data_IF_913916051806
#
_entry.id   IF_913916051806
#
_cell.length_a   1.000
_cell.length_b   1.000
_cell.length_c   1.000
_cell.angle_alpha   90.00
_cell.angle_beta   90.00
_cell.angle_gamma   90.00
#
_symmetry.space_group_name_H-M   'P 1'
#
loop_
_entity.id
_entity.type
_entity.pdbx_description
1 polymer ?
#
# COMPACT_ATOMS: atom_id res chain seq x y z
N UNK A 1 -13.27 25.98 -30.47
CA UNK A 1 -12.87 25.68 -29.04
C UNK A 1 -12.04 26.46 -28.07
N UNK A 2 -13.72 26.78 -27.04
CA UNK A 2 -13.34 27.97 -26.55
C UNK A 2 -12.27 27.51 -25.24
N UNK A 3 -12.24 28.64 -24.26
CA UNK A 3 -10.95 28.54 -23.60
C UNK A 3 -11.31 27.56 -22.60
N UNK A 4 -12.72 27.52 -22.19
CA UNK A 4 -13.82 26.92 -21.39
C UNK A 4 -13.40 25.28 -21.58
N UNK A 5 -14.16 25.29 -22.60
CA UNK A 5 -13.92 23.76 -23.91
C UNK A 5 -12.46 22.80 -23.41
N UNK A 6 -11.29 23.64 -23.90
CA UNK A 6 -9.82 23.16 -23.30
C UNK A 6 -9.72 23.01 -21.90
N UNK A 7 -9.91 23.39 -20.75
CA UNK A 7 -10.38 23.40 -19.55
C UNK A 7 -10.63 21.97 -19.04
N UNK A 8 -11.99 22.27 -19.61
CA UNK A 8 -12.96 21.08 -19.01
C UNK A 8 -12.22 19.67 -19.09
N UNK A 9 -11.86 19.66 -20.82
CA UNK A 9 -11.26 18.31 -21.71
C UNK A 9 -10.00 17.88 -20.95
N UNK A 10 -9.16 18.88 -20.59
CA UNK A 10 -7.82 18.97 -19.70
C UNK A 10 -8.29 18.04 -18.14
N UNK A 11 -9.51 18.39 -17.84
CA UNK A 11 -9.55 17.91 -16.35
C UNK A 11 -10.58 16.90 -16.32
N UNK A 12 -10.63 16.38 -17.04
CA UNK A 12 -11.71 14.69 -17.80
C UNK A 12 -10.35 14.16 -17.78
N UNK A 13 -9.37 14.76 -18.47
CA UNK A 13 -8.34 13.56 -18.97
C UNK A 13 -7.19 13.32 -17.70
N UNK A 14 -7.18 14.51 -16.73
CA UNK A 14 -6.68 14.39 -15.22
C UNK A 14 -7.61 13.50 -14.72
N UNK A 15 -8.64 13.55 -14.62
CA UNK A 15 -10.16 12.58 -13.64
C UNK A 15 -9.41 11.24 -14.18
N UNK A 16 -9.83 11.01 -15.42
CA UNK A 16 -9.32 9.24 -15.86
C UNK A 16 -8.07 8.43 -15.52
N UNK A 17 -6.99 9.61 -15.69
CA UNK A 17 -5.64 9.13 -15.20
C UNK A 17 -5.55 9.10 -13.83
N UNK A 18 -6.16 10.02 -12.91
CA UNK A 18 -6.23 9.83 -11.28
C UNK A 18 -6.69 8.46 -11.42
N UNK A 19 -7.51 8.53 -11.70
CA UNK A 19 -8.67 7.20 -11.36
C UNK A 19 -7.46 5.53 -11.90
N UNK A 20 -6.87 5.86 -12.83
CA UNK A 20 -6.53 4.77 -13.34
C UNK A 20 -4.79 4.80 -12.05
N UNK A 21 -4.58 5.61 -12.07
CA UNK A 21 -3.37 5.81 -10.95
C UNK A 21 -3.89 4.91 -9.83
N UNK A 22 -5.12 5.70 -9.08
CA UNK A 22 -5.65 5.31 -8.13
C UNK A 22 -5.81 3.47 -8.19
N UNK A 23 -5.97 2.95 -9.05
CA UNK A 23 -6.74 1.93 -9.19
C UNK A 23 -5.17 1.00 -9.16
N UNK A 24 -3.98 1.31 -10.04
CA UNK A 24 -3.08 0.46 -9.54
C UNK A 24 -2.00 1.09 -8.34
N UNK A 25 -2.06 2.14 -7.36
CA UNK A 25 -1.39 2.37 -6.41
C UNK A 25 -2.29 1.61 -5.44
N UNK A 26 -3.74 1.22 -5.37
CA UNK A 26 -4.56 0.69 -4.24
C UNK A 26 -4.20 -0.98 -4.48
N UNK A 27 -4.25 -1.15 -5.78
CA UNK A 27 -3.71 -2.51 -6.01
C UNK A 27 -1.91 -3.06 -5.27
N UNK A 28 -1.42 -2.38 -5.99
CA UNK A 28 -0.03 -2.00 -5.73
C UNK A 28 0.45 -2.45 -4.09
N UNK A 29 -0.21 -1.11 -3.44
CA UNK A 29 -0.83 -0.87 -1.90
C UNK A 29 -1.18 -2.31 -1.00
N UNK A 30 -2.28 -2.81 -1.58
CA UNK A 30 -2.72 -4.12 -0.97
C UNK A 30 -1.58 -5.41 -1.23
N UNK A 31 -1.33 -5.43 -2.57
CA UNK A 31 -0.29 -6.93 -2.57
C UNK A 31 1.03 -6.23 -1.78
N UNK A 32 1.22 -5.21 -1.88
CA UNK A 32 2.35 -4.67 -0.74
C UNK A 32 2.31 -5.28 0.78
N UNK A 33 1.31 -5.28 1.04
CA UNK A 33 0.60 -5.52 2.95
C UNK A 33 0.68 -6.91 2.84
N UNK A 34 0.40 -7.71 1.95
CA UNK A 34 -0.08 -9.08 1.85
C UNK A 34 1.47 -9.73 1.17
N UNK A 35 2.37 -9.39 0.62
CA UNK A 35 3.33 -9.98 0.50
C UNK A 35 4.21 -10.59 1.20
N UNK A 36 4.79 -11.69 1.76
CA UNK A 36 5.72 -12.42 2.34
C UNK A 36 7.22 -11.68 1.87
N UNK A 37 7.17 -11.18 1.11
CA UNK A 37 9.02 -10.77 0.76
C UNK A 37 8.69 -9.27 0.45
N UNK A 38 8.39 -8.64 1.40
CA UNK A 38 8.13 -6.84 2.04
C UNK A 38 9.33 -6.54 2.12
N UNK A 39 10.62 -7.41 2.42
CA UNK A 39 11.90 -6.98 2.36
C UNK A 39 12.70 -7.91 2.24
N UNK A 40 13.94 -8.75 1.61
CA UNK A 40 14.59 -9.44 1.22
C UNK A 40 15.58 -9.45 2.67
N UNK A 41 16.18 -10.75 3.28
CA UNK A 41 16.70 -11.02 4.27
C UNK A 41 17.70 -12.04 4.24
N UNK A 42 19.39 -11.63 3.86
CA UNK A 42 20.16 -12.47 3.03
C UNK A 42 21.04 -12.54 4.22
N UNK A 43 21.25 -14.50 4.52
CA UNK A 43 22.10 -14.12 6.01
C UNK A 43 23.66 -14.69 5.33
N UNK A 44 24.45 -14.47 5.95
CA UNK A 44 25.75 -14.51 5.74
C UNK A 44 26.14 -15.58 6.17
N UNK A 45 26.73 -16.63 6.31
CA UNK A 45 26.79 -17.66 7.26
C UNK A 45 28.45 -17.67 7.13
N UNK A 46 28.80 -18.15 7.86
CA UNK A 46 30.68 -18.57 8.24
C UNK A 46 30.61 -19.91 7.19
N UNK A 47 32.00 -19.72 6.66
CA UNK A 47 32.45 -20.89 5.68
C UNK A 47 32.80 -21.88 6.28
N UNK A 48 32.75 -22.43 7.39
CA UNK A 48 32.90 -23.71 8.35
C UNK A 48 31.14 -24.00 8.19
N UNK A 49 30.24 -23.91 7.47
CA UNK A 49 28.81 -23.55 8.35
C UNK A 49 28.55 -25.22 7.68
N UNK A 50 28.81 -26.15 8.29
CA UNK A 50 27.67 -27.59 8.34
C UNK A 50 26.70 -27.20 8.68
N UNK A 51 25.35 -28.02 8.02
CA UNK A 51 24.03 -27.59 8.02
C UNK A 51 23.68 -28.96 9.24
N UNK A 52 24.59 -28.63 10.38
CA UNK A 52 24.26 -29.70 11.50
C UNK A 52 23.28 -29.12 12.23
N UNK A 53 22.21 -28.60 11.99
CA UNK A 53 21.07 -28.17 12.63
C UNK A 53 20.32 -29.21 12.95
N UNK A 54 20.88 -30.28 12.61
CA UNK A 54 20.37 -32.09 13.23
C UNK A 54 20.71 -31.63 15.02
N UNK A 55 21.55 -31.34 15.26
CA UNK A 55 21.49 -30.97 16.95
C UNK A 55 20.12 -30.73 17.36
N UNK A 56 19.36 -30.34 17.22
CA UNK A 56 17.98 -29.79 17.27
C UNK A 56 17.19 -30.49 16.42
N UNK A 57 15.94 -30.75 17.55
CA UNK A 57 14.85 -31.43 16.87
C UNK A 57 14.26 -30.60 15.80
N UNK A 58 14.43 -29.54 14.80
CA UNK A 58 14.22 -29.68 14.23
C UNK A 58 13.99 -30.00 12.80
N UNK A 59 13.27 -30.11 11.96
CA UNK A 59 13.17 -30.35 10.39
C UNK A 59 14.29 -30.26 9.76
N UNK A 60 15.39 -30.81 9.22
CA UNK A 60 16.27 -30.04 8.12
C UNK A 60 16.07 -29.40 7.41
N UNK A 61 14.54 -29.15 6.54
CA UNK A 61 14.31 -28.35 5.88
C UNK A 61 13.95 -27.25 6.32
N UNK A 62 13.54 -27.24 7.23
CA UNK A 62 13.09 -25.46 7.86
C UNK A 62 14.26 -25.19 8.21
N UNK A 63 15.59 -25.87 9.01
CA UNK A 63 16.93 -25.21 9.10
C UNK A 63 17.44 -24.85 7.58
N UNK A 64 17.14 -25.68 6.61
CA UNK A 64 17.71 -24.86 5.51
C UNK A 64 16.90 -23.65 5.04
N UNK A 65 15.31 -23.80 4.89
CA UNK A 65 14.43 -22.52 4.85
C UNK A 65 15.19 -21.48 5.46
N UNK A 66 15.76 -21.29 6.70
CA UNK A 66 16.44 -20.47 7.74
C UNK A 66 17.65 -19.67 7.72
N UNK A 67 18.52 -20.09 6.62
CA UNK A 67 19.69 -20.53 6.36
C UNK A 67 20.01 -19.55 4.86
N UNK A 68 18.62 -19.78 4.12
CA UNK A 68 18.38 -19.54 2.73
C UNK A 68 18.01 -17.38 2.95
N UNK A 69 18.36 -17.11 1.56
CA UNK A 69 17.88 -15.76 1.88
C UNK A 69 15.86 -15.49 1.78
N UNK A 70 15.31 -14.70 2.80
CA UNK A 70 13.87 -15.19 3.38
C UNK A 70 13.58 -13.50 2.68
N UNK A 71 12.49 -13.62 2.41
CA UNK A 71 10.96 -12.67 2.21
C UNK A 71 11.09 -12.63 3.68
N UNK A 72 10.66 -11.59 4.08
CA UNK A 72 10.24 -10.71 5.51
C UNK A 72 8.87 -10.30 4.78
N UNK A 73 7.71 -10.34 5.69
CA UNK A 73 6.26 -9.37 5.14
C UNK A 73 5.41 -8.95 6.59
N UNK A 74 4.42 -8.32 6.30
CA UNK A 74 4.09 -7.80 7.86
C UNK A 74 3.38 -8.95 8.54
N UNK A 75 2.66 -9.95 7.80
CA UNK A 75 1.84 -11.23 8.73
C UNK A 75 2.35 -12.42 8.57
N UNK A 76 3.82 -12.47 7.60
CA UNK A 76 4.60 -14.14 7.45
C UNK A 76 5.89 -13.59 6.95
N UNK A 77 6.70 -14.77 6.51
CA UNK A 77 7.97 -14.66 6.11
C UNK A 77 8.35 -15.67 5.09
N UNK A 78 8.42 -15.18 3.94
CA UNK A 78 8.70 -16.20 2.52
C UNK A 78 10.02 -17.02 2.96
N UNK A 79 9.70 -18.53 2.56
CA UNK A 79 11.60 -19.47 2.80
C UNK A 79 11.28 -20.08 1.57
N UNK A 80 12.33 -20.57 1.00
CA UNK A 80 12.70 -21.43 0.15
C UNK A 80 13.19 -22.59 0.73
N UNK A 81 12.28 -23.38 -0.44
CA UNK A 81 12.14 -25.11 0.23
C UNK A 81 12.83 -25.89 -0.38
N UNK A 82 13.47 -26.88 -0.34
CA UNK A 82 14.34 -27.61 -1.60
C UNK A 82 13.00 -27.90 -2.77
N UNK A 83 13.60 -27.96 -4.31
CA UNK A 83 12.87 -27.68 -5.19
C UNK A 83 12.57 -26.24 -5.29
N UNK A 84 12.94 -25.09 -5.47
CA UNK A 84 12.42 -23.62 -5.43
C UNK A 84 11.32 -23.34 -5.34
N UNK A 85 10.49 -24.12 -4.40
CA UNK A 85 9.36 -23.34 -4.02
C UNK A 85 9.34 -22.72 -2.78
N UNK A 86 8.64 -21.07 -3.07
CA UNK A 86 8.92 -20.04 -2.16
C UNK A 86 7.54 -20.38 -1.42
N UNK A 87 7.37 -20.50 0.19
CA UNK A 87 6.41 -20.85 0.86
C UNK A 87 6.54 -19.22 2.20
N UNK A 88 5.00 -18.94 2.26
CA UNK A 88 4.51 -17.99 3.06
C UNK A 88 4.33 -18.82 4.46
N UNK A 89 5.18 -18.93 5.58
CA UNK A 89 4.98 -19.13 6.25
C UNK A 89 4.85 -18.33 7.76
N UNK A 90 3.94 -18.15 8.66
CA UNK A 90 3.29 -17.37 9.93
C UNK A 90 4.64 -17.19 11.11
N UNK A 91 4.78 -16.12 11.61
CA UNK A 91 5.90 -16.11 12.24
C UNK A 91 5.46 -16.92 13.37
N UNK A 92 4.78 -16.78 13.77
CA UNK A 92 4.44 -18.38 15.14
C UNK A 92 4.13 -19.27 14.35
N UNK A 93 5.46 -20.08 14.93
CA UNK A 93 5.07 -21.78 14.55
C UNK A 93 5.44 -22.48 15.79
N UNK A 94 4.76 -23.97 15.49
CA UNK A 94 4.98 -24.76 16.58
C UNK A 94 6.23 -25.55 16.40
N UNK A 95 7.33 -25.79 17.31
CA UNK A 95 8.65 -26.70 17.07
C UNK A 95 8.28 -27.58 18.38
N UNK A 96 8.34 -29.18 17.60
CA UNK A 96 8.18 -29.92 18.27
C UNK A 96 9.40 -29.99 19.43
N UNK A 97 9.03 -30.44 20.65
CA UNK A 97 9.81 -30.61 22.20
C UNK A 97 9.99 -28.64 23.09
N UNK A 98 10.11 -27.69 22.05
CA UNK A 98 9.45 -26.15 22.68
C UNK A 98 8.57 -25.84 22.86
N UNK A 99 7.46 -26.08 22.28
CA UNK A 99 6.22 -25.58 21.91
C UNK A 99 5.74 -23.90 20.91
N UNK A 100 5.03 -23.05 21.00
CA UNK A 100 4.87 -22.45 20.02
C UNK A 100 5.95 -20.85 20.28
N UNK A 101 6.45 -20.89 19.32
CA UNK A 101 7.79 -19.35 19.09
C UNK A 101 7.22 -18.60 18.45
N UNK A 102 7.61 -17.56 18.57
CA UNK A 102 7.22 -16.24 18.09
C UNK A 102 8.00 -14.88 17.88
N UNK A 103 8.96 -14.57 17.21
CA UNK A 103 10.32 -13.88 17.18
C UNK A 103 9.52 -12.15 17.73
N UNK A 104 10.37 -11.54 19.05
CA UNK A 104 10.15 -10.22 19.14
C UNK A 104 9.97 -9.36 17.93
N UNK A 105 8.62 -8.40 17.76
CA UNK A 105 9.00 -7.67 17.38
C UNK A 105 9.07 -6.01 17.82
N UNK A 106 9.92 -5.40 17.37
CA UNK A 106 10.29 -4.01 17.71
C UNK A 106 9.19 -2.99 17.56
N UNK A 107 9.03 -1.48 17.80
CA UNK A 107 8.40 -1.15 17.67
C UNK A 107 8.15 -0.17 16.81
N UNK A 108 9.19 -0.43 15.73
CA UNK A 108 9.61 0.40 14.28
C UNK A 108 8.82 -0.97 13.73
N UNK A 109 8.92 -2.41 13.50
CA UNK A 109 8.17 -3.00 12.65
C UNK A 109 6.46 -2.84 12.86
N UNK A 110 6.33 -2.29 14.30
CA UNK A 110 4.66 -2.91 14.97
C UNK A 110 4.16 -1.26 14.00
N UNK A 111 4.75 -0.30 13.73
CA UNK A 111 4.59 1.28 13.25
C UNK A 111 4.28 1.08 11.80
N UNK A 112 5.19 0.15 11.32
CA UNK A 112 5.48 -0.05 10.01
C UNK A 112 4.04 -0.96 9.25
N UNK A 113 3.55 -1.64 10.31
CA UNK A 113 2.82 -2.75 10.24
C UNK A 113 1.62 -1.90 9.81
N UNK A 114 1.09 -1.03 11.15
CA UNK A 114 0.21 -0.17 11.62
C UNK A 114 -0.36 0.76 10.35
N UNK A 115 1.32 1.36 9.48
CA UNK A 115 1.04 2.73 8.48
C UNK A 115 0.54 1.77 7.73
N UNK A 116 1.20 0.41 7.01
CA UNK A 116 0.63 -0.03 5.81
C UNK A 116 -0.85 -0.14 5.44
N UNK A 117 -1.38 -0.49 6.95
CA UNK A 117 -3.06 -0.63 7.04
C UNK A 117 -3.62 0.64 7.07
N UNK A 118 -3.11 1.99 7.52
CA UNK A 118 -3.65 3.04 7.00
C UNK A 118 -3.81 3.65 5.87
N UNK A 119 -2.62 3.40 5.37
CA UNK A 119 -2.63 3.82 4.09
C UNK A 119 -3.46 3.00 2.88
N UNK A 120 -3.76 1.83 3.20
CA UNK A 120 -4.89 0.58 2.37
C UNK A 120 -6.39 1.25 3.00
N UNK A 121 -6.18 1.80 3.62
CA UNK A 121 -7.78 2.12 4.43
C UNK A 121 -7.86 3.54 3.55
N UNK A 122 -7.52 4.71 3.74
CA UNK A 122 -7.42 5.97 3.09
C UNK A 122 -7.32 5.43 1.81
N UNK A 123 -6.36 4.66 0.96
CA UNK A 123 -6.14 4.91 -0.50
C UNK A 123 -7.25 3.75 -1.00
N UNK A 124 -8.10 3.15 -0.38
CA UNK A 124 -9.22 2.23 -0.76
C UNK A 124 -10.47 3.10 -0.33
N UNK A 125 -10.68 4.16 0.51
CA UNK A 125 -11.47 5.33 0.32
C UNK A 125 -11.65 6.08 -0.98
N UNK A 126 -10.49 6.63 -1.06
CA UNK A 126 -10.40 7.47 -2.37
C UNK A 126 -10.34 6.39 -3.86
N UNK A 127 -10.03 5.22 -3.57
CA UNK A 127 -10.59 4.54 -4.71
C UNK A 127 -11.79 4.19 -4.92
N UNK A 128 -12.84 3.46 -4.24
CA UNK A 128 -14.29 3.30 -3.99
C UNK A 128 -14.47 4.58 -4.79
N UNK A 129 -14.20 5.53 -3.68
CA UNK A 129 -15.14 6.86 -4.11
C UNK A 129 -15.12 7.29 -5.74
N UNK A 130 -13.95 7.16 -6.24
CA UNK A 130 -13.78 7.31 -7.60
C UNK A 130 -14.54 6.66 -8.45
N UNK A 131 -14.33 5.37 -7.96
CA UNK A 131 -15.07 4.33 -8.93
C UNK A 131 -16.61 4.97 -8.81
N UNK A 132 -17.05 5.07 -7.83
CA UNK A 132 -18.62 5.30 -7.67
C UNK A 132 -18.98 6.45 -8.39
N UNK A 133 -17.96 7.27 -8.19
CA UNK A 133 -18.13 8.79 -9.31
C UNK A 133 -18.51 8.93 -10.91
N UNK A 134 -18.20 7.70 -11.06
CA UNK A 134 -18.44 7.16 -12.20
C UNK A 134 -20.51 6.96 -12.67
N UNK A 135 -20.75 6.21 -11.74
CA UNK A 135 -22.07 6.16 -11.46
C UNK A 135 -23.30 7.14 -10.91
N UNK A 136 -22.41 7.70 -9.88
CA UNK A 136 -23.43 8.73 -8.87
C UNK A 136 -22.86 10.03 -9.61
N UNK A 137 -23.53 10.67 -9.02
CA UNK A 137 -22.86 12.46 -9.21
C UNK A 137 -22.48 12.80 -8.31
N UNK A 138 -21.13 13.25 -8.03
CA UNK A 138 -20.42 13.89 -7.03
C UNK A 138 -19.92 15.16 -7.61
N UNK A 139 -19.88 16.05 -6.36
CA UNK A 139 -20.21 17.47 -6.15
C UNK A 139 -18.47 17.40 -6.21
N UNK A 140 -17.90 18.45 -7.12
CA UNK A 140 -16.70 19.50 -7.59
C UNK A 140 -15.69 19.17 -6.16
N UNK A 141 -16.26 20.16 -5.22
CA UNK A 141 -15.75 20.06 -3.74
C UNK A 141 -15.15 18.69 -2.97
N UNK A 142 -16.66 17.55 -3.21
CA UNK A 142 -15.80 16.20 -2.69
C UNK A 142 -14.78 15.55 -3.45
N UNK A 143 -14.64 15.51 -4.82
CA UNK A 143 -13.67 15.20 -5.67
C UNK A 143 -12.67 15.82 -4.75
N UNK A 144 -12.22 17.30 -4.53
CA UNK A 144 -10.92 17.94 -4.24
C UNK A 144 -11.02 17.41 -3.19
N UNK A 145 -11.47 17.17 -1.81
CA UNK A 145 -11.86 16.55 -0.65
C UNK A 145 -10.55 14.95 -0.60
N UNK A 146 -10.46 14.43 -1.79
CA UNK A 146 -9.77 13.04 -1.72
C UNK A 146 -8.39 13.30 -1.82
N UNK A 147 -7.99 14.63 -2.61
CA UNK A 147 -6.28 15.10 -1.90
C UNK A 147 -5.67 15.31 -0.86
N UNK A 148 -6.82 14.74 0.34
CA UNK A 148 -6.70 14.72 1.58
C UNK A 148 -6.17 12.92 2.02
N UNK A 149 -7.26 12.41 1.23
CA UNK A 149 -7.04 10.88 1.35
C UNK A 149 -5.76 10.37 0.80
N UNK A 150 -5.24 10.84 -0.38
CA UNK A 150 -4.33 10.50 -0.80
C UNK A 150 -2.67 11.02 -0.56
N UNK A 151 -2.62 12.19 -0.04
CA UNK A 151 -1.80 12.58 1.06
C UNK A 151 -1.29 12.00 2.02
N UNK A 152 -2.67 11.25 2.86
CA UNK A 152 -2.08 10.05 4.06
C UNK A 152 -1.73 8.77 3.65
N UNK A 153 -2.90 8.68 2.60
CA UNK A 153 -2.45 7.40 1.45
C UNK A 153 -0.57 7.12 1.02
N UNK A 154 -0.30 8.21 0.96
CA UNK A 154 1.15 8.56 0.35
C UNK A 154 1.73 8.80 1.49
N UNK A 155 1.68 9.21 2.53
CA UNK A 155 2.54 9.36 3.50
C UNK A 155 2.18 8.20 4.30
N UNK A 156 1.88 7.63 4.95
CA UNK A 156 1.87 6.44 5.13
C UNK A 156 2.20 5.39 4.38
N UNK A 157 1.92 4.91 3.66
CA UNK A 157 2.61 4.01 2.39
C UNK A 157 4.55 4.24 2.95
N UNK A 158 4.55 5.35 2.49
CA UNK A 158 6.44 6.08 2.24
C UNK A 158 6.47 5.58 3.99
N UNK A 159 6.40 5.66 4.89
CA UNK A 159 6.39 5.43 6.24
C UNK A 159 6.44 4.05 6.29
N UNK A 160 6.06 3.10 5.49
CA UNK A 160 5.92 1.74 5.34
C UNK A 160 7.59 1.19 5.65
N UNK A 161 8.42 1.87 5.25
CA UNK A 161 9.64 1.83 4.48
C UNK A 161 10.85 1.57 5.99
N UNK A 162 10.05 2.16 7.13
CA UNK A 162 10.81 2.41 8.60
C UNK A 162 10.88 0.49 9.28
N UNK A 163 10.45 -0.60 8.32
CA UNK A 163 10.66 -1.65 8.43
C UNK A 163 12.04 -2.24 8.22
N UNK A 164 13.28 -1.65 7.45
CA UNK A 164 14.15 -1.79 7.36
C UNK A 164 15.13 -0.87 8.47
N UNK A 165 14.62 -0.37 9.55
CA UNK A 165 15.09 -0.21 10.60
C UNK A 165 14.79 -0.87 11.82
N UNK A 166 14.11 -1.94 11.75
CA UNK A 166 13.39 -2.20 12.53
C UNK A 166 14.21 -3.66 12.74
N UNK A 167 14.36 -4.91 14.18
CA UNK A 167 15.01 -5.76 14.41
C UNK A 167 15.12 -6.86 13.47
N UNK A 168 14.03 -6.60 12.44
CA UNK A 168 13.85 -7.94 11.42
C UNK A 168 15.20 -7.96 10.58
N UNK A 169 16.25 -6.65 10.65
CA UNK A 169 17.42 -7.10 9.84
C UNK A 169 18.44 -7.12 10.81
N UNK A 170 18.22 -7.77 12.06
CA UNK A 170 19.67 -8.21 12.65
C UNK A 170 19.42 -9.57 12.47
N UNK A 171 20.58 -10.10 13.10
CA UNK A 171 21.20 -11.43 13.07
C UNK A 171 20.23 -12.22 14.20
N UNK A 172 20.26 -11.47 15.25
CA UNK A 172 19.04 -12.25 16.27
C UNK A 172 17.96 -12.34 16.21
N UNK A 173 16.84 -11.88 14.82
CA UNK A 173 15.62 -11.93 14.34
C UNK A 173 15.04 -13.25 14.97
N UNK A 174 15.74 -14.33 14.39
CA UNK A 174 15.09 -15.83 14.27
C UNK A 174 15.83 -16.47 15.35
N UNK A 175 16.54 -16.01 16.34
CA UNK A 175 17.38 -16.84 17.38
C UNK A 175 16.49 -17.88 18.25
N UNK A 176 14.94 -17.42 18.84
CA UNK A 176 14.07 -17.99 19.38
C UNK A 176 14.11 -19.48 18.65
N UNK A 177 14.13 -19.47 16.72
CA UNK A 177 13.86 -20.79 16.07
C UNK A 177 14.73 -21.83 16.02
N UNK A 178 16.30 -21.12 17.13
CA UNK A 178 17.39 -21.90 16.88
C UNK A 178 18.23 -22.46 18.46
N UNK A 179 16.71 -23.13 19.06
CA UNK A 179 16.86 -23.39 20.06
C UNK A 179 17.76 -24.72 20.09
N UNK A 180 18.42 -25.10 20.93
CA UNK A 180 19.74 -26.31 21.12
C UNK A 180 21.05 -25.73 20.11
N UNK A 181 21.42 -25.05 18.80
CA UNK A 181 22.66 -24.62 18.28
C UNK A 181 23.27 -23.98 19.65
N UNK A 182 24.58 -24.02 19.14
CA UNK A 182 25.90 -23.11 20.09
C UNK A 182 25.36 -21.40 19.47
N UNK A 183 25.54 -20.98 20.89
CA UNK A 183 24.84 -19.77 20.36
C UNK A 183 26.35 -19.09 21.10
N UNK A 184 26.90 -17.79 20.39
CA UNK A 184 27.39 -16.30 21.04
C UNK A 184 26.82 -16.05 22.58
N UNK A 185 27.63 -15.25 23.19
CA UNK A 185 27.32 -14.46 24.14
C UNK A 185 25.77 -13.63 23.91
N UNK A 186 25.70 -13.09 22.70
CA UNK A 186 24.66 -12.58 22.61
C UNK A 186 23.01 -13.87 22.26
N UNK A 187 23.43 -15.03 22.33
CA UNK A 187 22.44 -16.03 22.19
C UNK A 187 22.15 -15.96 20.56
N UNK A 188 22.97 -16.25 19.71
CA UNK A 188 22.97 -16.07 18.49
C UNK A 188 23.61 -17.06 17.51
N UNK A 189 23.44 -18.45 16.57
CA UNK A 189 24.11 -18.97 16.30
C UNK A 189 25.61 -18.65 16.02
N UNK A 190 26.54 -19.52 15.88
CA UNK A 190 27.76 -18.71 16.33
C UNK A 190 27.80 -18.76 14.57
N UNK A 191 26.95 -19.52 13.46
CA UNK A 191 27.34 -19.58 12.25
C UNK A 191 27.00 -18.33 11.29
N UNK A 192 25.63 -17.68 12.32
CA UNK A 192 25.34 -16.48 11.43
C UNK A 192 26.11 -15.19 11.49
N UNK A 193 26.75 -14.46 10.50
CA UNK A 193 28.31 -13.70 10.86
C UNK A 193 27.38 -12.53 10.92
N UNK A 194 26.46 -12.16 9.41
CA UNK A 194 25.80 -11.00 9.96
C UNK A 194 24.48 -11.49 8.51
N UNK A 195 23.61 -9.89 8.86
CA UNK A 195 21.92 -10.47 8.13
C UNK A 195 22.19 -8.85 6.78
N UNK A 196 22.06 -9.16 6.01
CA UNK A 196 21.55 -8.05 4.68
C UNK A 196 20.40 -7.85 4.46
N UNK A 197 19.66 -6.48 4.77
CA UNK A 197 18.14 -6.20 4.54
C UNK A 197 18.25 -5.55 2.56
N UNK A 198 17.69 -6.21 1.59
CA UNK A 198 17.42 -5.53 0.77
C UNK A 198 16.25 -5.64 0.18
N UNK A 199 15.61 -4.26 -1.14
CA UNK A 199 14.60 -4.72 -1.47
C UNK A 199 13.71 -5.49 -1.85
N UNK A 200 12.82 -6.08 -1.58
CA UNK A 200 11.68 -7.55 -1.72
C UNK A 200 10.89 -6.99 -2.70
N UNK A 201 9.86 -8.01 -3.15
CA UNK A 201 9.16 -7.45 -4.32
C UNK A 201 7.62 -6.83 -4.07
N UNK A 202 7.48 -6.57 -2.31
CA UNK A 202 6.53 -6.48 -1.81
C UNK A 202 6.53 -4.68 -1.81
N UNK A 203 7.78 -4.47 -0.92
CA UNK A 203 9.03 -3.06 -1.00
C UNK A 203 8.93 -2.22 -2.16
N UNK A 204 9.02 -3.21 -3.80
CA UNK A 204 9.01 -2.58 -5.06
C UNK A 204 7.61 -2.12 -5.27
N UNK A 205 6.42 -2.70 -4.78
CA UNK A 205 4.93 -2.85 -4.99
C UNK A 205 4.87 -1.60 -3.88
N UNK A 206 5.14 -2.02 -2.91
CA UNK A 206 4.78 0.14 -1.48
C UNK A 206 5.70 1.12 -2.48
N UNK A 207 6.52 1.11 -2.86
CA UNK A 207 7.06 2.40 -3.72
C UNK A 207 6.25 2.98 -4.97
N UNK A 208 5.99 2.13 -6.11
CA UNK A 208 4.87 2.06 -7.06
C UNK A 208 3.94 2.96 -6.04
N UNK A 209 3.16 1.86 -5.43
CA UNK A 209 1.79 2.67 -4.43
C UNK A 209 1.75 3.84 -4.18
N UNK A 210 3.29 4.24 -3.64
CA UNK A 210 3.52 5.66 -3.34
C UNK A 210 3.34 6.70 -4.39
N UNK A 211 4.31 6.49 -5.22
CA UNK A 211 4.79 7.37 -6.81
C UNK A 211 2.96 7.87 -6.51
N UNK A 212 2.59 6.74 -7.07
CA UNK A 212 0.89 6.54 -7.68
C UNK A 212 0.18 7.16 -6.97
N UNK A 213 0.22 7.46 -5.64
CA UNK A 213 -1.06 8.07 -4.82
C UNK A 213 -0.30 9.59 -4.76
N UNK A 214 1.08 10.02 -5.08
CA UNK A 214 1.70 10.96 -4.90
C UNK A 214 1.11 11.98 -6.15
N UNK A 215 0.94 10.96 -7.07
CA UNK A 215 0.54 11.57 -8.72
C UNK A 215 -1.09 11.93 -8.55
N UNK A 216 -1.55 11.55 -7.79
CA UNK A 216 -3.10 11.54 -7.58
C UNK A 216 -3.42 12.32 -7.04
N UNK A 217 -2.60 12.78 -5.52
CA UNK A 217 -2.65 13.46 -5.10
C UNK A 217 -2.36 15.55 -5.75
N UNK A 218 -1.61 15.20 -6.83
CA UNK A 218 -1.22 16.72 -7.62
C UNK A 218 -2.27 16.77 -8.53
N UNK A 219 -3.13 15.78 -8.92
CA UNK A 219 -4.04 15.81 -10.13
C UNK A 219 -5.48 16.12 -9.94
N UNK A 220 -5.87 15.37 -8.64
CA UNK A 220 -7.34 15.32 -8.02
C UNK A 220 -7.62 16.73 -8.06
N UNK A 221 -7.00 18.11 -7.58
CA UNK A 221 -7.91 19.48 -7.45
C UNK A 221 -7.55 19.72 -8.85
N UNK A 222 -7.70 19.59 -10.35
CA UNK A 222 -7.70 19.91 -11.22
C UNK A 222 -8.69 18.98 -12.34
N UNK A 223 -8.82 17.81 -11.80
CA UNK A 223 -9.69 16.69 -12.54
C UNK A 223 -10.88 17.20 -12.15
N UNK A 224 -11.75 16.94 -13.22
CA UNK A 224 -13.84 17.24 -13.80
C UNK A 224 -13.99 15.88 -13.79
N UNK A 225 -14.73 15.73 -13.07
CA UNK A 225 -15.35 14.34 -13.63
C UNK A 225 -16.46 14.33 -14.97
N UNK A 226 -17.03 13.45 -15.57
CA UNK A 226 -17.43 13.13 -16.68
C UNK A 226 -18.80 13.17 -16.29
N UNK A 227 -19.63 13.79 -17.34
CA UNK A 227 -21.23 14.01 -16.76
C UNK A 227 -21.60 12.47 -16.90
N UNK A 228 -22.31 11.96 -16.05
CA UNK A 228 -23.05 11.12 -16.03
C UNK A 228 -23.93 10.32 -17.30
N UNK A 229 -23.67 9.30 -17.76
CA UNK A 229 -24.60 8.65 -18.80
C UNK A 229 -26.08 9.08 -18.68
N UNK A 230 -26.60 9.06 -17.61
CA UNK A 230 -28.21 9.17 -17.67
C UNK A 230 -28.05 10.49 -17.81
N UNK A 231 -27.41 11.63 -17.78
CA UNK A 231 -28.01 13.08 -18.25
C UNK A 231 -27.07 13.18 -19.35
N UNK A 232 -26.60 12.38 -20.24
CA UNK A 232 -25.95 12.82 -21.36
C UNK A 232 -27.59 12.60 -22.44
N UNK A 233 -28.10 12.33 -21.87
CA UNK A 233 -29.36 12.09 -23.34
C UNK A 233 -30.61 13.30 -23.09
N UNK A 234 -30.76 13.37 -21.52
CA UNK A 234 -31.78 14.76 -21.79
C UNK A 234 -30.82 16.21 -22.47
N UNK A 235 -29.54 16.30 -22.00
CA UNK A 235 -28.91 17.34 -22.83
C UNK A 235 -29.19 17.66 -23.96
N UNK A 236 -29.10 16.56 -24.80
CA UNK A 236 -29.08 16.03 -26.34
C UNK A 236 -30.05 16.50 -26.68
N UNK A 237 -31.38 16.19 -25.78
CA UNK A 237 -33.42 16.36 -26.85
C UNK A 237 -33.51 18.11 -26.45
N UNK A 238 -32.68 18.78 -25.51
CA UNK A 238 -33.52 20.13 -25.49
C UNK A 238 -32.66 20.98 -26.65
N UNK A 239 -33.11 20.44 -27.64
CA UNK A 239 -32.40 21.22 -29.07
C UNK A 239 -33.53 23.05 -28.66
N UNK A 240 -33.04 23.57 -28.64
CA UNK A 240 -33.34 25.17 -28.71
C UNK A 240 -34.55 25.88 -27.64
N UNK A 241 -34.11 26.93 -27.03
CA UNK A 241 -35.31 27.30 -26.67
C UNK A 241 -36.14 28.55 -27.29
N UNK A 242 -37.21 27.87 -27.82
CA UNK A 242 -37.95 28.67 -28.38
C UNK A 242 -38.48 30.35 -27.84
N UNK A 243 -37.63 31.27 -28.73
CA UNK A 243 -37.11 32.36 -28.24
C UNK A 243 -38.50 33.48 -27.31
N UNK A 244 -38.22 33.27 -25.58
CA UNK A 244 -39.38 33.59 -24.87
C UNK A 244 -39.35 35.30 -25.23
N UNK A 245 -40.10 35.83 -25.43
CA UNK A 245 -40.71 36.96 -26.29
C UNK A 245 -40.35 37.92 -24.64
N UNK A 246 -39.62 38.78 -24.53
CA UNK A 246 -39.65 39.65 -23.38
C UNK A 246 -40.59 40.40 -22.86
N UNK A 247 -41.34 39.92 -21.52
CA UNK A 247 -42.25 41.06 -21.53
C UNK A 247 -41.88 41.85 -20.30
N UNK A 248 -42.02 43.18 -20.35
CA UNK A 248 -41.61 44.38 -20.30
C UNK A 248 -41.76 44.60 -18.49
N UNK A 249 -40.54 44.70 -17.76
CA UNK A 249 -40.40 45.17 -16.36
C UNK A 249 -41.05 45.95 -15.97
N UNK A 250 -42.41 46.03 -15.46
CA UNK A 250 -43.11 47.10 -14.22
C UNK A 250 -42.19 47.35 -12.82
N UNK A 251 -41.43 48.31 -13.39
CA UNK A 251 -41.31 48.59 -11.97
C UNK A 251 -41.76 48.83 -10.39
N UNK A 252 -42.00 48.26 -9.85
CA UNK A 252 -42.56 48.63 -8.27
C UNK A 252 -42.13 49.58 -7.11
N UNK A 253 -42.75 51.03 -6.88
CA UNK A 253 -42.11 52.14 -6.62
C UNK A 253 -41.75 51.19 -5.03
N UNK A 254 -40.66 51.10 -4.51
CA UNK A 254 -40.47 51.15 -3.05
C UNK A 254 -40.72 52.66 -1.94
N UNK A 255 -42.14 52.38 -1.11
CA UNK A 255 -42.47 53.25 0.04
C UNK A 255 -41.70 53.22 0.74
N UNK A 256 -40.82 54.41 1.19
CA UNK A 256 -39.86 54.76 2.50
C UNK A 256 -40.91 54.79 3.57
N UNK A 257 -40.41 54.15 4.95
CA UNK A 257 -41.21 54.26 6.17
C UNK A 257 -40.37 55.04 6.90
N UNK A 258 -40.74 55.91 7.91
CA UNK A 258 -39.66 56.75 8.96
C UNK A 258 -39.11 56.41 10.06
#
# INVERSE_FOLDING_TARGET
>A
MSADEKRRAAGQGNYFCASLFCCIAFICGMNAAWACSFLEREVVLSENFTADCMAAEISEDVCNALTETQGIGFYGFEVTVPVDQRLCLGYTQHIEGVGYVTPDFDTKFNSAKAFTIVANIFGGIAFITLWLASCCQLSQQRIKGLSCHFFIATLFQGLTFLIYRSVVCHRGFFSEYFQGMETDEDGIPVDILDVNCSLGSGGKLAIVATVFYFLCLNMIPTAVPPTPLGMRENAAGTTEPEAATEEPFTEEPKTAEP
#
